data_IF_283346428978
#
_entry.id   IF_283346428978
#
_cell.length_a   1.000
_cell.length_b   1.000
_cell.length_c   1.000
_cell.angle_alpha   90.00
_cell.angle_beta   90.00
_cell.angle_gamma   90.00
#
_symmetry.space_group_name_H-M   'P 1'
#
loop_
_entity.id
_entity.type
_entity.pdbx_description
1 polymer ?
#
# COMPACT_ATOMS: atom_id res chain seq x y z
N UNK A 1 22.79 -24.60 22.83
CA UNK A 1 21.36 -23.98 22.80
C UNK A 1 20.91 -23.67 21.38
N UNK A 2 20.51 -24.50 21.02
CA UNK A 2 20.08 -23.93 19.31
C UNK A 2 18.12 -23.52 19.42
N UNK A 3 18.32 -22.29 19.45
CA UNK A 3 17.00 -21.34 19.25
C UNK A 3 16.15 -21.91 17.79
N UNK A 4 15.85 -22.39 17.44
CA UNK A 4 14.94 -22.96 16.15
C UNK A 4 14.26 -21.77 15.80
N UNK A 5 14.53 -20.58 14.20
CA UNK A 5 13.88 -19.65 13.69
C UNK A 5 13.38 -20.85 13.27
N UNK A 6 11.47 -19.90 13.62
CA UNK A 6 9.97 -20.55 13.57
C UNK A 6 10.22 -20.18 11.94
N UNK A 7 10.42 -20.18 10.77
CA UNK A 7 10.25 -20.14 9.61
C UNK A 7 8.94 -19.92 9.41
N UNK A 8 8.14 -18.52 9.48
CA UNK A 8 6.51 -18.79 9.25
C UNK A 8 6.56 -18.45 7.35
N UNK A 9 6.39 -19.63 6.76
CA UNK A 9 6.38 -19.02 5.09
C UNK A 9 5.26 -18.72 5.10
N UNK A 10 4.77 -17.53 4.60
CA UNK A 10 3.71 -17.32 3.74
C UNK A 10 2.45 -18.09 3.57
N UNK A 11 1.69 -18.29 3.96
CA UNK A 11 0.44 -19.41 3.17
C UNK A 11 0.53 -18.68 1.64
N UNK A 12 -0.55 -19.35 1.04
CA UNK A 12 -1.05 -18.82 -0.17
C UNK A 12 -1.67 -17.62 -0.30
N UNK A 13 -2.59 -17.71 0.67
CA UNK A 13 -3.54 -16.55 1.05
C UNK A 13 -3.42 -15.21 1.33
N UNK A 14 -1.66 -14.99 2.11
CA UNK A 14 -1.11 -13.63 2.55
C UNK A 14 -0.79 -13.62 1.13
N UNK A 15 -0.03 -14.12 0.33
CA UNK A 15 0.54 -14.22 -0.82
C UNK A 15 -0.39 -13.22 -1.89
N UNK A 16 -1.45 -13.72 -2.19
CA UNK A 16 -2.90 -13.15 -2.60
C UNK A 16 -3.41 -12.02 -1.82
N UNK A 17 -3.55 -11.59 -0.77
CA UNK A 17 -3.86 -10.68 0.22
C UNK A 17 -2.66 -9.62 -0.07
N UNK A 18 -1.24 -9.60 -0.07
CA UNK A 18 -0.09 -8.85 -0.30
C UNK A 18 -0.23 -8.51 -1.63
N UNK A 19 -0.25 -9.11 -2.70
CA UNK A 19 -0.48 -8.46 -3.87
C UNK A 19 -1.72 -7.86 -4.42
N UNK A 20 -2.99 -8.14 -3.67
CA UNK A 20 -4.20 -7.20 -4.00
C UNK A 20 -3.88 -5.94 -3.09
N UNK A 21 -3.32 -5.87 -2.23
CA UNK A 21 -2.73 -4.69 -1.24
C UNK A 21 -1.46 -3.78 -2.30
N UNK A 22 -0.68 -4.55 -2.93
CA UNK A 22 -0.13 -3.35 -3.70
C UNK A 22 -0.54 -3.09 -4.80
N UNK A 23 -1.26 -3.62 -5.60
CA UNK A 23 -2.14 -3.03 -6.88
C UNK A 23 -3.19 -2.23 -7.01
N UNK A 24 -3.63 -2.51 -5.56
CA UNK A 24 -4.56 -1.29 -4.65
C UNK A 24 -3.20 0.29 -4.28
N UNK A 25 -2.80 0.08 -3.98
CA UNK A 25 -1.72 1.46 -3.91
C UNK A 25 -1.05 1.72 -5.11
N UNK A 26 -1.29 1.31 -6.45
CA UNK A 26 -0.65 1.56 -7.22
C UNK A 26 -1.65 1.86 -8.23
N UNK A 27 -2.96 1.78 -7.68
CA UNK A 27 -3.61 2.44 -8.58
C UNK A 27 -4.35 3.70 -7.81
N UNK A 28 -4.38 3.78 -6.41
CA UNK A 28 -4.71 4.65 -5.68
C UNK A 28 -3.83 5.78 -5.87
N UNK A 29 -2.61 5.27 -6.02
CA UNK A 29 -1.14 6.46 -6.79
C UNK A 29 -1.95 7.43 -7.81
N UNK A 30 -2.34 5.99 -9.00
CA UNK A 30 -2.68 7.31 -10.40
C UNK A 30 -4.02 7.89 -10.17
N UNK A 31 -4.73 7.17 -9.29
CA UNK A 31 -6.40 8.39 -9.28
C UNK A 31 -5.99 9.51 -8.49
N UNK A 32 -5.16 9.32 -7.47
CA UNK A 32 -5.55 10.44 -6.49
C UNK A 32 -3.70 11.24 -7.03
N UNK A 33 -3.02 10.78 -7.82
CA UNK A 33 -2.07 11.31 -8.25
C UNK A 33 -1.86 13.44 -8.32
N UNK A 34 -3.03 13.94 -8.91
CA UNK A 34 -2.92 15.26 -9.28
C UNK A 34 -3.46 15.85 -7.52
N UNK A 35 -4.12 15.32 -6.53
CA UNK A 35 -4.51 15.91 -5.17
C UNK A 35 -3.30 15.42 -4.49
N UNK A 36 -2.96 14.05 -4.33
CA UNK A 36 -1.83 13.50 -3.02
C UNK A 36 -0.81 13.63 -3.16
N UNK A 37 -0.33 13.64 -4.39
CA UNK A 37 1.16 13.08 -4.98
C UNK A 37 1.66 13.78 -6.35
N UNK A 38 1.03 15.00 -6.46
CA UNK A 38 1.28 16.23 -7.33
C UNK A 38 3.01 16.21 -7.52
N UNK A 39 3.59 16.35 -6.44
CA UNK A 39 4.77 17.23 -6.33
C UNK A 39 6.10 15.37 -6.63
N UNK A 40 4.95 14.40 -6.43
CA UNK A 40 6.37 13.16 -6.79
C UNK A 40 6.01 12.70 -8.32
N UNK A 41 7.20 12.06 -8.75
CA UNK A 41 7.64 11.42 -10.01
C UNK A 41 6.22 10.57 -10.22
N UNK A 42 5.38 11.29 -11.96
CA UNK A 42 4.14 10.38 -11.88
C UNK A 42 4.26 9.25 -12.64
N UNK A 43 5.89 8.79 -13.06
CA UNK A 43 6.49 7.01 -13.22
C UNK A 43 7.23 6.44 -12.40
N UNK A 44 6.52 7.11 -11.18
CA UNK A 44 7.37 6.55 -9.82
C UNK A 44 6.28 5.09 -9.14
N UNK A 45 7.65 3.74 -9.75
CA UNK A 45 6.86 2.44 -9.09
C UNK A 45 6.74 2.20 -7.97
N UNK A 46 5.33 2.41 -7.27
CA UNK A 46 5.09 1.91 -6.42
C UNK A 46 4.95 0.37 -5.42
N UNK A 47 6.21 -0.50 -4.78
CA UNK A 47 6.58 -1.18 -3.70
C UNK A 47 5.92 -1.38 -2.89
N UNK A 48 5.69 -2.30 -2.34
CA UNK A 48 5.42 -2.80 -0.61
C UNK A 48 5.54 -1.71 0.26
N UNK A 49 6.98 -1.57 0.03
CA UNK A 49 7.58 -0.60 0.98
C UNK A 49 7.32 0.82 0.99
N UNK A 50 6.24 0.89 0.17
CA UNK A 50 5.95 2.18 -0.09
C UNK A 50 4.25 2.57 0.46
N UNK A 51 3.94 1.57 0.45
CA UNK A 51 1.89 2.04 0.60
C UNK A 51 2.40 2.55 2.10
N UNK A 52 2.85 1.95 3.40
CA UNK A 52 2.87 3.15 4.35
C UNK A 52 2.81 5.00 4.29
N UNK A 53 3.79 5.23 3.13
CA UNK A 53 3.46 6.54 2.04
C UNK A 53 2.36 6.65 2.06
N UNK A 54 2.01 6.01 0.86
CA UNK A 54 0.63 5.97 0.25
C UNK A 54 -0.35 6.01 1.54
N UNK A 55 -0.94 5.50 2.22
CA UNK A 55 -1.60 5.41 3.15
C UNK A 55 -1.29 6.88 3.72
N UNK A 56 -0.57 7.30 3.99
CA UNK A 56 -0.11 8.97 4.75
C UNK A 56 -0.52 9.56 3.78
N UNK A 57 -0.46 9.68 2.44
CA UNK A 57 -0.72 10.63 1.67
C UNK A 57 -2.14 10.58 1.63
N UNK A 58 -2.64 10.03 1.14
CA UNK A 58 -4.17 9.79 0.92
C UNK A 58 -4.77 10.03 2.37
N UNK A 59 -4.60 9.78 3.35
CA UNK A 59 -5.16 10.60 5.02
C UNK A 59 -5.04 11.65 4.99
N UNK A 60 -3.86 12.88 4.54
CA UNK A 60 -4.32 13.74 4.64
C UNK A 60 -4.28 14.11 3.77
N UNK A 61 -4.50 13.91 2.53
CA UNK A 61 -4.68 15.20 1.25
C UNK A 61 -5.93 14.15 0.39
N UNK A 62 -6.62 13.27 0.90
CA UNK A 62 -7.45 12.33 -0.24
C UNK A 62 -8.95 12.78 -0.33
N UNK A 63 -9.10 13.40 1.26
CA UNK A 63 -10.58 13.21 1.76
C UNK A 63 -10.95 12.05 2.14
N UNK A 64 -12.42 12.04 1.91
CA UNK A 64 -13.36 10.81 2.06
C UNK A 64 -12.98 9.70 1.03
N UNK A 65 -13.10 9.79 -0.10
CA UNK A 65 -12.62 9.22 -0.74
C UNK A 65 -10.99 8.27 -0.91
N UNK A 66 -9.97 8.77 -0.11
CA UNK A 66 -8.77 8.56 -0.17
C UNK A 66 -8.88 7.57 1.57
N UNK A 67 -10.03 8.13 2.27
CA UNK A 67 -9.72 7.84 3.82
C UNK A 67 -10.45 6.20 3.80
N UNK A 68 -11.67 6.07 2.67
CA UNK A 68 -12.18 4.45 1.94
C UNK A 68 -10.99 3.61 1.70
N UNK A 69 -10.31 4.54 0.61
CA UNK A 69 -8.72 3.75 0.28
C UNK A 69 -8.14 2.91 1.33
N UNK A 70 -7.77 3.58 2.02
CA UNK A 70 -7.07 3.49 3.18
C UNK A 70 -7.54 2.64 3.62
N UNK A 71 -9.25 2.47 3.94
CA UNK A 71 -9.14 1.45 4.54
C UNK A 71 -9.27 -0.48 4.12
N UNK A 72 -9.22 0.27 3.07
CA UNK A 72 -9.16 -1.58 1.82
C UNK A 72 -7.31 -1.97 2.22
N UNK A 73 -6.62 -0.85 1.85
CA UNK A 73 -5.04 -1.22 2.52
C UNK A 73 -4.87 -1.36 3.78
N UNK A 74 -5.37 -1.31 4.19
CA UNK A 74 -5.14 -1.90 6.19
C UNK A 74 -5.84 -3.24 6.26
N UNK A 75 -6.85 -3.76 5.82
CA UNK A 75 -7.52 -5.18 5.77
C UNK A 75 -6.38 -5.71 5.41
#
# INVERSE_FOLDING_TARGET
>A
MNEARIQTSPGPGDTAARQRRLELARQAFKDFYAQCFWSYRPDAEITEADIPWVVRELRHNGGHRGYRVVGELCR
#
